data_IF_588867587625
#
_entry.id   IF_588867587625
#
_cell.length_a   1.000
_cell.length_b   1.000
_cell.length_c   1.000
_cell.angle_alpha   90.00
_cell.angle_beta   90.00
_cell.angle_gamma   90.00
#
_symmetry.space_group_name_H-M   'P 1'
#
loop_
_entity.id
_entity.type
_entity.pdbx_description
1 polymer ?
#
# COMPACT_ATOMS: atom_id res chain seq x y z
N UNK A 1 35.29 2.74 -22.78
CA UNK A 1 33.98 2.27 -21.46
C UNK A 1 34.13 3.33 -20.75
N UNK A 2 32.84 3.54 -19.88
CA UNK A 2 32.63 4.30 -18.73
C UNK A 2 31.03 4.73 -18.97
N UNK A 3 29.90 3.65 -18.85
CA UNK A 3 28.39 3.78 -18.28
C UNK A 3 28.81 4.46 -16.78
N UNK A 4 28.84 5.77 -16.72
CA UNK A 4 28.11 6.39 -15.89
C UNK A 4 26.23 6.19 -15.15
N UNK A 5 26.34 4.76 -14.70
CA UNK A 5 24.98 3.83 -13.89
C UNK A 5 24.87 5.33 -13.27
N UNK A 6 23.79 5.88 -13.61
CA UNK A 6 22.80 7.08 -12.78
C UNK A 6 22.18 5.77 -12.09
N UNK A 7 22.31 5.94 -10.94
CA UNK A 7 21.50 5.19 -9.41
C UNK A 7 20.00 6.21 -9.36
N UNK A 8 19.72 5.95 -10.45
CA UNK A 8 17.74 6.39 -10.35
C UNK A 8 17.38 5.80 -9.07
N UNK A 9 16.75 6.40 -8.30
CA UNK A 9 15.86 5.66 -7.37
C UNK A 9 14.87 4.34 -7.83
N UNK A 10 14.61 3.28 -7.14
CA UNK A 10 14.15 2.37 -7.13
C UNK A 10 12.33 2.74 -6.84
N UNK A 11 11.84 3.13 -7.69
CA UNK A 11 10.27 3.54 -7.49
C UNK A 11 9.27 2.49 -7.37
N UNK A 12 8.59 2.00 -6.68
CA UNK A 12 6.88 1.54 -6.21
C UNK A 12 5.74 2.10 -7.55
N UNK A 13 5.51 1.13 -8.31
CA UNK A 13 4.33 1.38 -8.87
C UNK A 13 3.22 0.59 -8.48
N UNK A 14 2.23 1.65 -8.20
CA UNK A 14 0.86 1.05 -7.64
C UNK A 14 -0.27 1.65 -8.40
N UNK A 15 -1.09 0.54 -9.39
CA UNK A 15 -2.29 0.54 -9.66
C UNK A 15 -3.52 0.70 -9.33
N UNK A 16 -4.00 1.79 -9.22
CA UNK A 16 -5.31 1.66 -8.44
C UNK A 16 -6.26 1.71 -9.32
N UNK A 17 -7.21 1.01 -9.63
CA UNK A 17 -8.44 0.76 -10.08
C UNK A 17 -9.80 0.85 -9.26
N UNK A 18 -10.54 2.22 -8.58
CA UNK A 18 -11.58 2.02 -7.67
C UNK A 18 -11.93 3.37 -8.00
N UNK A 19 -13.21 4.13 -8.66
CA UNK A 19 -13.88 4.52 -8.19
C UNK A 19 -15.38 4.13 -7.83
N UNK A 20 -15.45 4.17 -6.41
CA UNK A 20 -15.52 5.78 -6.02
C UNK A 20 -14.93 6.14 -4.85
N UNK A 21 -13.19 5.57 -4.42
CA UNK A 21 -12.51 4.93 -2.88
C UNK A 21 -12.03 6.53 -3.43
N UNK A 22 -11.54 7.05 -2.19
CA UNK A 22 -10.25 7.71 -1.66
C UNK A 22 -9.32 6.84 -0.97
N UNK A 23 -8.27 6.72 -1.58
CA UNK A 23 -7.15 5.55 -0.66
C UNK A 23 -5.94 6.66 -0.26
N UNK A 24 -5.34 6.58 0.97
CA UNK A 24 -4.00 7.65 1.22
C UNK A 24 -3.41 6.71 2.63
N UNK A 25 -2.01 6.95 2.72
CA UNK A 25 -2.03 6.35 3.65
C UNK A 25 -0.22 5.70 3.47
N UNK A 26 0.82 5.63 4.36
CA UNK A 26 1.66 5.31 4.28
C UNK A 26 2.39 3.98 3.46
N UNK A 27 1.12 3.20 3.74
CA UNK A 27 0.98 1.98 2.82
C UNK A 27 1.43 2.09 1.60
N UNK A 28 1.05 3.15 0.85
CA UNK A 28 1.34 3.04 -0.52
C UNK A 28 2.12 4.36 -1.00
N UNK A 29 2.71 4.04 0.08
CA UNK A 29 4.03 5.76 -0.68
C UNK A 29 4.95 4.84 -1.73
N UNK A 30 5.47 5.94 -2.32
CA UNK A 30 6.42 5.34 -3.31
C UNK A 30 8.12 4.89 -3.30
N UNK A 31 8.16 5.74 -2.05
CA UNK A 31 9.33 5.66 -1.18
C UNK A 31 9.24 5.85 0.40
N UNK A 32 10.57 5.54 1.13
CA UNK A 32 10.45 5.96 2.51
C UNK A 32 9.76 4.65 3.60
N UNK A 33 9.40 3.61 2.55
CA UNK A 33 8.70 2.53 3.83
C UNK A 33 9.79 1.75 4.11
N UNK A 34 10.13 1.48 5.65
CA UNK A 34 11.39 0.52 5.63
C UNK A 34 11.00 -0.92 6.37
N UNK A 35 11.57 -1.64 6.08
CA UNK A 35 11.35 -3.22 6.42
C UNK A 35 11.24 -3.29 8.02
N UNK A 36 9.89 -4.08 8.33
CA UNK A 36 9.64 -4.45 9.86
C UNK A 36 8.85 -3.31 10.67
N UNK A 37 8.61 -1.94 9.71
CA UNK A 37 7.57 -1.10 9.85
C UNK A 37 6.66 -1.66 9.54
N UNK A 38 5.41 -1.61 10.73
CA UNK A 38 3.40 -1.69 10.40
C UNK A 38 3.39 -0.16 9.67
N UNK A 39 3.08 -0.15 8.43
CA UNK A 39 2.42 0.42 7.35
C UNK A 39 1.28 0.20 7.07
N UNK A 40 0.44 1.82 7.28
CA UNK A 40 -1.30 1.87 6.86
C UNK A 40 -1.71 1.87 5.45
N UNK A 41 -2.64 1.64 4.93
CA UNK A 41 -3.50 2.23 3.60
C UNK A 41 -4.74 2.62 4.22
N UNK A 42 -5.28 3.64 4.17
CA UNK A 42 -6.72 4.08 4.32
C UNK A 42 -7.50 3.89 3.36
N UNK A 43 -8.88 3.33 3.25
CA UNK A 43 -9.65 3.36 1.97
C UNK A 43 -10.88 3.73 2.86
N UNK A 44 -11.59 5.13 2.26
CA UNK A 44 -12.59 6.03 2.42
C UNK A 44 -13.70 6.02 0.92
N UNK A 45 -14.87 5.43 0.96
CA UNK A 45 -15.94 5.53 0.36
C UNK A 45 -16.33 7.22 -0.43
N UNK A 46 -16.72 7.14 -1.62
CA UNK A 46 -16.73 8.67 -1.66
C UNK A 46 -18.10 8.43 -2.65
N UNK A 47 -19.20 8.16 -1.72
CA UNK A 47 -21.01 8.18 -2.39
C UNK A 47 -21.87 7.32 -1.57
N UNK A 48 -21.48 6.07 -1.62
CA UNK A 48 -21.88 5.07 -1.08
C UNK A 48 -21.57 3.98 -0.03
N UNK A 49 -21.96 3.28 1.22
CA UNK A 49 -21.36 2.68 1.83
C UNK A 49 -20.57 1.49 1.16
N UNK A 50 -19.17 1.40 1.37
CA UNK A 50 -18.56 0.37 1.14
C UNK A 50 -18.50 -0.68 1.32
N UNK A 51 -19.18 -2.10 1.37
CA UNK A 51 -18.75 -3.15 1.91
C UNK A 51 -17.22 -3.46 2.27
N UNK A 52 -16.94 -4.15 2.71
CA UNK A 52 -15.35 -4.42 3.28
C UNK A 52 -14.56 -4.63 1.96
N UNK A 53 -13.54 -3.43 2.23
CA UNK A 53 -12.97 -3.99 0.34
C UNK A 53 -11.98 -5.13 0.57
N UNK A 54 -11.52 -5.65 -0.32
CA UNK A 54 -10.63 -6.55 -0.49
C UNK A 54 -9.26 -6.02 -0.76
N UNK A 55 -8.36 -6.14 0.20
CA UNK A 55 -6.47 -5.68 0.00
C UNK A 55 -5.93 -6.67 -0.19
N UNK A 56 -4.87 -6.89 -1.05
CA UNK A 56 -3.97 -7.71 -1.60
C UNK A 56 -2.76 -6.52 -1.87
N UNK A 57 -1.66 -7.25 -1.18
CA UNK A 57 -0.29 -6.83 -1.39
C UNK A 57 0.72 -8.21 -1.24
N UNK A 58 1.38 -8.05 -2.36
CA UNK A 58 2.11 -8.24 -3.09
C UNK A 58 3.99 -8.47 -3.09
N UNK A 59 4.67 -8.95 -1.95
CA UNK A 59 6.00 -8.34 -1.90
C UNK A 59 7.17 -9.63 -3.40
N UNK A 60 8.26 -9.29 -2.33
CA UNK A 60 9.55 -9.81 -3.41
C UNK A 60 9.11 -11.53 -3.25
N UNK A 61 8.89 -12.10 -2.27
CA UNK A 61 8.58 -13.23 -1.69
C UNK A 61 7.07 -14.03 -2.02
N UNK A 62 6.06 -13.13 -2.62
CA UNK A 62 4.88 -13.43 -3.12
C UNK A 62 3.69 -13.11 -2.22
N UNK A 63 2.81 -13.46 -1.52
CA UNK A 63 1.31 -12.91 -0.99
C UNK A 63 1.84 -12.28 0.52
N UNK A 64 1.65 -11.33 0.78
CA UNK A 64 2.11 -10.42 1.96
C UNK A 64 0.79 -10.49 2.85
N UNK A 65 0.64 -11.10 4.11
CA UNK A 65 -0.60 -11.01 4.68
C UNK A 65 -1.36 -9.72 5.41
N UNK A 66 -2.20 -9.35 5.17
CA UNK A 66 -2.66 -8.23 5.18
C UNK A 66 -3.98 -8.42 6.52
N UNK A 67 -3.62 -7.02 7.63
CA UNK A 67 -4.74 -7.15 8.83
C UNK A 67 -5.77 -5.78 8.35
N UNK A 68 -6.74 -5.74 8.73
CA UNK A 68 -7.66 -4.38 8.49
C UNK A 68 -8.82 -4.80 9.58
N UNK A 69 -8.73 -3.52 10.05
CA UNK A 69 -10.35 -3.33 10.60
C UNK A 69 -11.42 -1.88 9.89
N UNK A 70 -12.29 -1.85 10.34
CA UNK A 70 -13.18 -0.09 10.20
C UNK A 70 -13.07 0.49 11.57
N UNK A 71 -12.89 1.69 11.19
CA UNK A 71 -12.32 2.98 11.72
C UNK A 71 -13.80 3.46 12.10
N UNK A 72 -15.06 3.18 12.90
CA UNK A 72 -16.37 3.89 13.26
C UNK A 72 -16.64 4.89 12.85
N UNK A 73 -15.06 5.58 13.38
CA UNK A 73 -15.92 7.79 13.34
C UNK A 73 -15.61 8.10 12.40
N UNK A 74 -14.44 7.97 11.94
CA UNK A 74 -14.07 8.11 10.46
C UNK A 74 -14.84 7.73 8.89
N UNK A 75 -15.30 6.70 9.70
CA UNK A 75 -15.94 5.92 8.45
C UNK A 75 -15.07 5.38 7.03
N UNK A 76 -14.07 4.94 7.75
CA UNK A 76 -12.58 4.58 6.80
C UNK A 76 -12.15 3.06 7.45
N UNK A 77 -11.89 1.88 6.12
CA UNK A 77 -11.49 0.91 6.93
C UNK A 77 -9.84 1.07 6.27
N UNK A 78 -9.14 0.19 7.48
CA UNK A 78 -7.86 0.42 7.73
C UNK A 78 -6.91 -0.93 7.49
N UNK A 79 -5.97 -0.74 6.84
CA UNK A 79 -5.60 -1.99 6.36
C UNK A 79 -4.12 -2.19 6.66
N UNK A 80 -3.44 -2.90 6.96
CA UNK A 80 -1.79 -2.95 7.66
C UNK A 80 -1.51 -3.83 7.24
N UNK A 81 -0.04 -3.78 6.81
CA UNK A 81 1.16 -4.81 6.86
C UNK A 81 2.15 -4.52 6.92
N UNK A 82 3.19 -5.44 7.32
CA UNK A 82 5.34 -5.41 7.33
C UNK A 82 5.63 -5.94 6.22
N UNK A 83 6.22 -5.18 5.53
CA UNK A 83 7.13 -6.04 4.71
C UNK A 83 8.43 -6.41 5.52
N UNK A 84 8.77 -7.34 5.47
CA UNK A 84 10.07 -7.96 6.11
C UNK A 84 11.04 -8.34 5.06
N UNK A 85 10.97 -8.11 4.03
CA UNK A 85 12.26 -7.96 2.93
C UNK A 85 12.60 -6.79 2.16
N UNK A 86 13.66 -6.15 1.23
CA UNK A 86 13.67 -5.20 0.60
C UNK A 86 13.07 -5.54 -0.63
N UNK A 87 12.39 -4.73 -1.34
CA UNK A 87 11.91 -4.61 -2.56
C UNK A 87 10.92 -4.25 -3.40
N UNK A 88 10.25 -4.60 -4.31
CA UNK A 88 8.91 -3.73 -4.54
C UNK A 88 7.80 -4.54 -4.16
N UNK A 89 6.82 -3.54 -4.45
CA UNK A 89 5.59 -4.49 -3.57
C UNK A 89 4.43 -3.78 -4.27
N UNK A 90 3.57 -4.88 -4.75
CA UNK A 90 2.22 -4.27 -5.00
C UNK A 90 0.80 -4.71 -4.25
#
# INVERSE_FOLDING_TARGET
MDFVGSLAPKYLLIHISAGPLKIWGRGIAKEGIRIFDIVYIFLKATGHPVTRPHVHVKGPEGDVPVKDYFEEDLKVWAFCYMPVVEGSYE
#
